data_IF_818578662284
#
_entry.id   IF_818578662284
#
_cell.length_a   1.000
_cell.length_b   1.000
_cell.length_c   1.000
_cell.angle_alpha   90.00
_cell.angle_beta   90.00
_cell.angle_gamma   90.00
#
_symmetry.space_group_name_H-M   'P 1'
#
loop_
_entity.id
_entity.type
_entity.pdbx_description
1 polymer ?
#
# COMPACT_ATOMS: atom_id res chain seq x y z
N UNK A 1 1.51 -16.96 1.91
CA UNK A 1 1.56 -15.84 1.23
C UNK A 1 2.07 -15.58 -0.18
N UNK A 2 1.16 -15.28 -0.85
CA UNK A 2 1.13 -14.75 -2.16
C UNK A 2 2.54 -13.41 -2.47
N UNK A 3 3.63 -13.79 -3.15
CA UNK A 3 4.30 -12.62 -3.32
C UNK A 3 4.26 -11.91 -4.40
N UNK A 4 3.69 -10.65 -4.50
CA UNK A 4 3.14 -9.94 -5.41
C UNK A 4 4.43 -8.88 -5.38
N UNK A 5 4.39 -8.58 -6.89
CA UNK A 5 5.34 -7.41 -7.16
C UNK A 5 4.59 -6.27 -8.09
N UNK A 6 4.90 -4.80 -7.63
CA UNK A 6 4.31 -3.90 -8.64
C UNK A 6 5.27 -3.21 -8.83
N UNK A 7 4.81 -2.95 -10.18
CA UNK A 7 5.65 -1.99 -11.37
C UNK A 7 6.29 -0.77 -10.87
N UNK A 8 7.06 0.05 -11.34
CA UNK A 8 6.99 1.29 -10.70
C UNK A 8 7.17 2.01 -12.13
N UNK A 9 7.66 3.91 -12.16
CA UNK A 9 7.28 4.36 -12.83
C UNK A 9 9.12 4.01 -13.92
N UNK A 10 10.11 3.96 -13.16
CA UNK A 10 11.15 3.24 -13.69
C UNK A 10 11.67 2.08 -14.02
N UNK A 11 10.50 1.51 -14.32
CA UNK A 11 10.79 -0.32 -14.46
C UNK A 11 11.57 -0.99 -13.76
N UNK A 12 11.41 -0.48 -11.84
CA UNK A 12 11.47 -1.78 -10.85
C UNK A 12 10.54 -1.91 -10.23
N UNK A 13 10.72 -3.22 -9.76
CA UNK A 13 9.28 -3.96 -9.03
C UNK A 13 9.67 -3.92 -7.45
N UNK A 14 8.49 -3.41 -7.23
CA UNK A 14 8.45 -3.10 -5.34
C UNK A 14 7.43 -4.54 -4.99
N UNK A 15 7.65 -4.95 -3.70
CA UNK A 15 6.72 -5.89 -2.61
C UNK A 15 6.23 -5.09 -2.03
N UNK A 16 5.00 -4.63 -1.60
CA UNK A 16 4.61 -4.30 -0.46
C UNK A 16 4.12 -4.95 0.78
N UNK A 17 4.44 -4.35 1.78
CA UNK A 17 3.97 -6.09 2.79
C UNK A 17 2.78 -6.09 2.87
N UNK A 18 1.46 -5.02 2.46
CA UNK A 18 -0.39 -5.41 2.09
C UNK A 18 -0.19 -4.58 1.04
N UNK A 19 -1.28 -5.45 0.07
CA UNK A 19 -1.78 -4.82 -1.18
C UNK A 19 -3.08 -5.60 -1.27
N UNK A 20 -4.20 -4.19 -1.42
CA UNK A 20 -5.33 -4.80 -1.95
C UNK A 20 -5.44 -4.34 -3.52
N UNK A 21 -5.78 -5.84 -3.87
CA UNK A 21 -5.62 -5.79 -5.59
C UNK A 21 -7.44 -5.63 -6.23
N UNK A 22 -7.29 -5.35 -7.28
CA UNK A 22 -9.37 -5.39 -7.87
C UNK A 22 -8.93 -6.50 -8.19
N UNK A 23 -10.26 -7.40 -7.75
CA UNK A 23 -10.66 -8.35 -8.49
C UNK A 23 -10.59 -8.75 -9.89
N UNK A 24 -10.83 -7.64 -10.98
CA UNK A 24 -11.02 -8.12 -12.03
C UNK A 24 -9.52 -8.28 -13.00
N UNK A 25 -8.34 -8.01 -11.64
CA UNK A 25 -6.99 -7.97 -12.02
C UNK A 25 -6.24 -8.92 -12.03
N UNK A 26 -6.89 -9.51 -10.54
CA UNK A 26 -6.38 -10.90 -10.03
C UNK A 26 -7.20 -12.11 -11.46
N UNK A 27 -8.03 -11.64 -11.46
CA UNK A 27 -8.39 -12.78 -12.46
C UNK A 27 -8.30 -12.59 -14.14
N UNK A 28 -7.86 -11.33 -14.41
CA UNK A 28 -6.94 -11.50 -15.37
C UNK A 28 -5.76 -12.13 -15.58
N UNK A 29 -4.84 -11.85 -14.33
CA UNK A 29 -3.96 -12.81 -14.25
C UNK A 29 -4.01 -14.26 -14.35
N UNK A 30 -5.25 -14.80 -13.27
CA UNK A 30 -5.28 -16.41 -13.40
C UNK A 30 -5.40 -16.78 -14.73
N UNK A 31 -6.49 -15.75 -15.82
CA UNK A 31 -7.37 -16.46 -17.08
C UNK A 31 -5.83 -16.44 -17.94
N UNK A 32 -4.56 -15.81 -17.66
CA UNK A 32 -3.14 -15.59 -18.49
C UNK A 32 -2.46 -17.39 -18.20
N UNK A 33 -3.24 -17.67 -17.08
CA UNK A 33 -2.49 -19.16 -16.62
C UNK A 33 -1.03 -18.84 -16.61
N UNK A 34 -0.45 -17.60 -15.43
CA UNK A 34 0.56 -17.23 -15.80
C UNK A 34 1.16 -18.22 -14.42
N UNK A 35 2.19 -18.77 -14.44
CA UNK A 35 3.13 -19.76 -14.05
C UNK A 35 4.33 -18.98 -13.04
N UNK A 36 4.49 -18.04 -13.47
CA UNK A 36 5.41 -17.12 -12.75
C UNK A 36 4.59 -15.43 -11.41
N UNK A 37 5.84 -15.37 -10.94
CA UNK A 37 5.06 -14.48 -9.59
C UNK A 37 4.42 -13.34 -10.72
N UNK A 38 2.91 -12.86 -9.73
CA UNK A 38 2.42 -11.98 -10.68
C UNK A 38 2.94 -10.56 -10.65
N UNK A 39 3.06 -10.26 -12.27
CA UNK A 39 3.54 -8.29 -11.70
C UNK A 39 2.13 -8.02 -12.14
N UNK A 40 1.79 -6.72 -11.30
CA UNK A 40 0.52 -5.59 -11.46
C UNK A 40 1.33 -4.21 -12.02
N UNK A 41 0.59 -3.64 -13.23
CA UNK A 41 1.61 -2.39 -13.70
C UNK A 41 0.55 -1.49 -13.15
N UNK A 42 -0.81 -1.71 -13.33
CA UNK A 42 -2.18 -0.60 -12.80
C UNK A 42 -1.58 -0.45 -10.91
N UNK A 43 -2.23 1.03 -11.14
CA UNK A 43 -2.95 1.35 -9.90
C UNK A 43 -3.69 0.62 -8.82
N UNK A 44 -2.88 1.04 -7.43
CA UNK A 44 -3.87 -0.13 -6.59
C UNK A 44 -4.86 0.89 -5.81
N UNK A 45 -6.08 0.05 -4.97
CA UNK A 45 -6.65 0.67 -4.08
C UNK A 45 -6.24 1.04 -2.55
N UNK A 46 -5.17 -0.01 -2.61
CA UNK A 46 -4.59 0.55 -1.11
C UNK A 46 -3.07 -0.22 -1.44
N UNK A 47 -2.22 0.31 -1.05
CA UNK A 47 -0.36 0.16 -0.50
C UNK A 47 0.00 0.17 0.79
N UNK A 48 -0.10 -0.96 1.38
CA UNK A 48 0.37 -0.58 3.07
C UNK A 48 2.17 -1.17 3.09
N UNK A 49 3.21 -0.07 3.66
CA UNK A 49 4.20 -0.13 3.98
C UNK A 49 4.44 -0.54 5.31
N UNK A 50 5.23 -1.54 6.38
CA UNK A 50 5.20 -1.22 7.24
C UNK A 50 6.69 -0.73 7.46
N UNK A 51 7.40 0.41 8.02
CA UNK A 51 8.57 0.73 8.59
C UNK A 51 9.37 0.15 9.39
N UNK A 52 10.43 -0.89 9.32
CA UNK A 52 11.72 -1.45 10.12
C UNK A 52 12.98 -0.94 9.80
N UNK A 53 13.73 -1.16 11.23
CA UNK A 53 15.13 -0.65 10.88
C UNK A 53 15.94 -1.14 10.08
N UNK A 54 15.40 -2.79 9.38
CA UNK A 54 16.81 -2.90 8.76
C UNK A 54 16.48 -2.35 7.37
N UNK A 55 15.49 -1.99 6.68
CA UNK A 55 15.39 -1.25 5.18
C UNK A 55 15.75 -0.15 5.36
N UNK A 56 15.71 1.14 6.49
CA UNK A 56 16.14 2.21 6.27
C UNK A 56 15.15 2.82 6.21
N UNK A 57 14.62 4.72 6.35
CA UNK A 57 14.30 5.53 6.04
C UNK A 57 14.17 5.54 4.35
N UNK A 58 15.07 5.56 3.56
CA UNK A 58 15.63 5.99 2.41
C UNK A 58 14.47 4.94 1.79
N UNK A 59 15.25 3.91 2.21
CA UNK A 59 14.13 2.79 1.06
C UNK A 59 12.73 3.10 0.90
N UNK A 60 11.72 3.44 2.54
CA UNK A 60 10.83 3.66 2.34
C UNK A 60 9.85 4.55 1.69
N UNK A 61 10.86 5.83 2.11
CA UNK A 61 10.76 7.02 1.08
C UNK A 61 10.68 6.98 -0.38
N UNK A 62 11.53 6.19 -0.90
CA UNK A 62 11.71 6.16 -2.14
C UNK A 62 10.14 5.19 -2.72
N UNK A 63 10.05 4.19 -2.20
CA UNK A 63 8.43 3.12 -2.20
C UNK A 63 7.03 4.55 -2.65
N UNK A 64 7.15 4.95 -1.20
CA UNK A 64 6.25 5.62 -0.90
C UNK A 64 5.82 6.96 -2.44
N UNK A 65 7.01 7.54 -2.58
CA UNK A 65 6.87 8.19 -4.14
C UNK A 65 7.04 7.28 -5.23
N UNK A 66 7.25 6.31 -5.40
CA UNK A 66 6.95 5.28 -7.01
C UNK A 66 5.15 4.96 -6.70
N UNK A 67 4.74 4.82 -5.38
CA UNK A 67 3.58 4.31 -5.25
C UNK A 67 2.44 5.80 -6.06
N UNK A 68 3.09 6.99 -5.03
CA UNK A 68 2.21 8.14 -5.75
C UNK A 68 2.20 7.98 -6.98
N UNK A 69 3.81 7.83 -7.69
CA UNK A 69 3.93 8.04 -8.91
C UNK A 69 2.82 7.52 -10.26
N UNK A 70 2.76 6.19 -9.48
CA UNK A 70 1.81 5.04 -10.27
C UNK A 70 0.45 5.52 -10.37
N UNK A 71 -0.03 6.38 -8.69
CA UNK A 71 -0.79 6.88 -8.90
C UNK A 71 -2.26 5.79 -7.86
N UNK A 72 -1.74 5.15 -7.17
CA UNK A 72 -2.35 4.06 -6.05
C UNK A 72 -3.44 5.06 -5.10
N UNK A 73 -4.27 4.60 -5.38
CA UNK A 73 -5.47 5.29 -4.38
C UNK A 73 -5.43 5.67 -3.28
N UNK A 74 -5.40 4.36 -2.45
CA UNK A 74 -4.44 5.22 -1.14
C UNK A 74 -3.20 4.52 -0.72
N UNK A 75 -2.35 5.43 -0.10
CA UNK A 75 -0.98 4.71 0.32
C UNK A 75 -1.35 4.64 2.26
N UNK A 76 -0.57 3.44 2.69
CA UNK A 76 -0.77 3.76 4.38
C UNK A 76 1.05 3.59 4.50
N UNK A 77 1.94 3.99 5.65
CA UNK A 77 2.59 4.59 6.10
C UNK A 77 2.84 3.50 7.93
N UNK A 78 2.93 2.47 8.07
CA UNK A 78 2.75 1.94 9.21
C UNK A 78 3.98 2.13 10.09
N UNK A 79 4.04 3.07 10.98
CA UNK A 79 5.50 3.31 11.53
C UNK A 79 5.26 2.50 13.02
N UNK A 80 5.66 1.73 13.66
CA UNK A 80 5.77 0.90 14.94
C UNK A 80 6.12 1.36 16.08
N UNK A 81 7.46 1.88 15.67
CA UNK A 81 8.40 2.75 16.69
C UNK A 81 7.71 3.91 16.88
N UNK A 82 7.08 4.83 16.31
CA UNK A 82 6.29 6.07 16.39
C UNK A 82 4.81 6.05 16.98
N UNK A 83 4.82 4.49 16.79
CA UNK A 83 3.59 4.02 17.04
C UNK A 83 1.93 5.45 15.98
N UNK A 84 2.81 5.41 14.56
CA UNK A 84 1.25 6.32 14.16
C UNK A 84 1.66 5.24 12.67
N UNK A 85 -0.08 5.61 12.07
CA UNK A 85 0.22 5.56 10.64
C UNK A 85 0.07 6.43 9.33
N UNK A 86 0.48 6.96 8.63
CA UNK A 86 0.25 8.23 7.62
C UNK A 86 -0.41 7.22 6.60
N UNK A 87 -1.46 8.41 6.20
CA UNK A 87 -2.16 7.59 5.02
C UNK A 87 -2.28 8.56 3.79
N UNK A 88 -1.58 8.69 3.18
CA UNK A 88 -2.12 9.19 1.53
C UNK A 88 -3.11 9.10 0.87
N UNK A 89 -4.23 9.79 0.33
CA UNK A 89 -5.22 9.26 -0.46
C UNK A 89 -5.51 10.51 -1.60
N UNK A 90 -5.60 9.72 -3.31
CA UNK A 90 -5.42 10.43 -3.61
C UNK A 90 -6.76 11.18 -4.19
N UNK A 91 -6.94 12.26 -4.09
CA UNK A 91 -7.84 13.35 -4.67
C UNK A 91 -8.18 13.05 -6.22
N UNK A 92 -9.85 13.45 -6.17
CA UNK A 92 -10.19 13.73 -7.85
C UNK A 92 -8.92 14.92 -8.84
N UNK A 93 -8.53 16.04 -7.83
CA UNK A 93 -7.27 17.02 -8.49
C UNK A 93 -5.85 16.03 -8.59
N UNK A 94 -5.73 14.78 -8.46
CA UNK A 94 -4.64 14.41 -8.34
C UNK A 94 -3.98 14.42 -7.65
N UNK A 95 -4.32 15.52 -6.88
CA UNK A 95 -2.89 15.37 -5.37
C UNK A 95 -3.78 14.52 -4.48
N UNK A 96 -2.50 14.47 -3.51
CA UNK A 96 -2.60 13.27 -2.17
C UNK A 96 -3.12 14.01 -0.97
N UNK A 97 -4.34 14.14 0.07
CA UNK A 97 -3.99 14.48 0.84
C UNK A 97 -3.26 13.21 1.79
N UNK A 98 -2.82 14.28 3.12
CA UNK A 98 -1.65 13.01 4.19
C UNK A 98 -2.43 13.62 5.36
N UNK A 99 -3.14 12.35 6.06
CA UNK A 99 -3.51 12.15 6.99
C UNK A 99 -2.60 11.37 8.30
N UNK A 100 -2.08 11.71 9.29
CA UNK A 100 -1.41 10.74 10.30
C UNK A 100 -2.71 10.54 11.38
N UNK A 101 -2.51 8.99 11.80
CA UNK A 101 -3.39 8.96 13.05
C UNK A 101 -2.38 8.22 13.60
N UNK A 102 -2.49 8.29 15.36
CA UNK A 102 -1.97 7.87 16.57
C UNK A 102 -2.71 7.27 17.45
N UNK A 103 -4.67 7.04 17.12
CA UNK A 103 -4.96 6.36 18.09
C UNK A 103 -6.17 6.38 17.32
N UNK A 104 -7.21 5.83 17.47
CA UNK A 104 -8.86 5.57 17.28
C UNK A 104 -9.23 4.91 15.95
N UNK A 105 -10.00 4.57 15.57
CA UNK A 105 -9.96 3.82 14.24
C UNK A 105 -10.05 4.17 12.71
N UNK A 106 -9.69 3.74 12.05
CA UNK A 106 -9.15 3.83 11.13
C UNK A 106 -9.84 2.58 9.80
N UNK A 107 -10.94 3.68 8.64
CA UNK A 107 -11.13 3.01 7.97
C UNK A 107 -10.91 3.28 6.56
N UNK A 108 -10.31 2.09 5.90
CA UNK A 108 -9.20 2.41 5.00
C UNK A 108 -10.55 2.40 3.70
N UNK A 109 -10.78 3.41 2.53
CA UNK A 109 -11.51 3.36 1.58
C UNK A 109 -11.64 2.86 0.37
N UNK A 110 -10.42 1.59 0.21
CA UNK A 110 -9.96 0.36 -0.49
C UNK A 110 -11.35 -0.42 -0.17
N UNK A 111 -11.89 -0.46 1.72
CA UNK A 111 -12.44 -1.85 2.24
C UNK A 111 -13.38 -1.25 2.86
N UNK A 112 -14.55 -0.51 2.08
CA UNK A 112 -15.70 0.28 2.84
C UNK A 112 -16.05 -1.12 3.93
N UNK A 113 -16.78 -0.60 4.73
CA UNK A 113 -16.98 -1.43 6.36
C UNK A 113 -16.05 -1.80 7.41
N UNK A 114 -14.54 -1.75 6.86
CA UNK A 114 -13.95 -2.54 7.18
C UNK A 114 -13.61 -1.24 8.84
N UNK A 115 -13.05 -1.62 9.91
CA UNK A 115 -12.86 -0.78 10.77
C UNK A 115 -11.30 -1.02 11.90
N UNK A 116 -10.37 -0.66 11.38
CA UNK A 116 -8.87 -1.00 12.36
C UNK A 116 -8.96 0.17 13.49
N UNK A 117 -8.88 -0.77 14.34
CA UNK A 117 -8.69 0.18 16.00
C UNK A 117 -7.18 0.15 16.08
N UNK A 118 -6.26 1.41 15.55
CA UNK A 118 -5.02 1.67 15.40
C UNK A 118 -4.13 0.90 16.66
N UNK A 119 -4.70 1.12 18.48
CA UNK A 119 -4.21 0.58 19.40
C UNK A 119 -3.88 -0.80 19.50
N UNK A 120 -4.97 -1.66 18.77
CA UNK A 120 -4.62 -3.38 18.32
C UNK A 120 -3.52 -3.76 17.25
N UNK A 121 -3.50 -2.90 16.33
CA UNK A 121 -2.02 -2.79 15.69
C UNK A 121 -0.52 -3.18 16.07
N UNK A 122 -1.35 -1.88 16.96
CA UNK A 122 0.53 -1.72 17.86
C UNK A 122 0.95 -2.58 18.97
N UNK A 123 -0.18 -3.17 19.53
CA UNK A 123 0.07 -4.14 20.36
C UNK A 123 0.56 -5.46 19.76
N UNK A 124 0.14 -5.96 18.66
CA UNK A 124 0.27 -7.08 17.87
C UNK A 124 2.05 -7.72 18.03
#
# INVERSE_FOLDING_TARGET
MNTMRLRTSDGSFYVPDVTVVPRASVQAALDLRSTRLDVYTEAMPLVVEVWSRSTGGYDVETKLLEYQLRGDAEIWLLHPYDRTLTAWRLQADGRYTESIYREGVIEPVALPGVRIELAALFEA
#
